data_IF_894934032584
#
_entry.id   IF_894934032584
#
_cell.length_a   1.000
_cell.length_b   1.000
_cell.length_c   1.000
_cell.angle_alpha   90.00
_cell.angle_beta   90.00
_cell.angle_gamma   90.00
#
_symmetry.space_group_name_H-M   'P 1'
#
loop_
_entity.id
_entity.type
_entity.pdbx_description
1 polymer ?
#
# COMPACT_ATOMS: atom_id res chain seq x y z
N UNK A 1 24.11 40.27 -36.61
CA UNK A 1 24.03 38.95 -36.38
C UNK A 1 23.07 38.67 -35.08
N UNK A 2 21.91 38.19 -34.93
CA UNK A 2 21.02 37.65 -34.17
C UNK A 2 21.32 36.39 -33.33
N UNK A 3 22.14 37.20 -32.08
CA UNK A 3 21.72 36.29 -30.82
C UNK A 3 20.78 35.68 -30.48
N UNK A 4 20.25 33.86 -30.87
CA UNK A 4 19.38 33.26 -29.92
C UNK A 4 19.62 33.09 -29.21
N UNK A 5 19.15 33.82 -27.40
CA UNK A 5 19.31 32.84 -26.20
C UNK A 5 18.62 32.04 -25.82
N UNK A 6 18.84 30.44 -26.17
CA UNK A 6 18.21 29.33 -26.12
C UNK A 6 18.20 29.32 -24.23
N UNK A 7 16.96 29.45 -23.55
CA UNK A 7 16.44 29.36 -22.09
C UNK A 7 16.35 27.69 -22.16
N UNK A 8 17.44 26.73 -21.77
CA UNK A 8 17.18 25.95 -21.15
C UNK A 8 16.28 26.08 -19.84
N UNK A 9 14.80 25.34 -19.72
CA UNK A 9 14.49 25.15 -18.69
C UNK A 9 14.99 23.79 -17.89
N UNK A 10 15.41 24.46 -17.00
CA UNK A 10 15.48 23.74 -15.97
C UNK A 10 14.69 23.28 -15.39
N UNK A 11 14.17 21.82 -15.30
CA UNK A 11 12.82 21.41 -14.47
C UNK A 11 13.87 20.88 -13.09
N UNK A 12 13.07 21.71 -12.30
CA UNK A 12 13.63 21.11 -11.10
C UNK A 12 13.46 20.13 -10.67
N UNK A 13 14.30 19.09 -10.38
CA UNK A 13 14.14 17.87 -10.26
C UNK A 13 13.59 18.06 -8.64
N UNK A 14 12.24 17.50 -8.51
CA UNK A 14 11.74 17.40 -7.02
C UNK A 14 12.38 16.52 -6.72
N UNK A 15 13.22 16.93 -5.14
CA UNK A 15 14.29 16.41 -4.39
C UNK A 15 13.36 14.69 -3.73
N UNK A 16 14.25 13.80 -4.23
CA UNK A 16 14.30 11.93 -4.08
C UNK A 16 14.54 12.09 -2.72
N UNK A 17 12.72 11.98 -1.89
CA UNK A 17 12.89 10.87 -0.70
C UNK A 17 13.18 9.84 -0.56
N UNK A 18 14.04 9.12 0.52
CA UNK A 18 14.14 7.87 0.31
C UNK A 18 12.88 7.38 1.77
N UNK A 19 12.26 6.66 1.15
CA UNK A 19 10.93 5.69 1.94
C UNK A 19 10.81 6.05 3.31
N UNK A 20 12.28 5.93 4.13
CA UNK A 20 11.91 6.50 5.41
C UNK A 20 12.25 7.81 6.27
N UNK A 21 12.16 8.74 5.19
CA UNK A 21 12.05 10.27 5.33
C UNK A 21 10.41 10.27 4.94
N UNK A 22 9.50 9.45 4.06
CA UNK A 22 7.69 9.64 4.07
C UNK A 22 7.19 9.03 5.30
N UNK A 23 6.03 9.33 5.56
CA UNK A 23 5.04 9.28 5.99
C UNK A 23 4.72 8.04 6.09
N UNK A 24 4.73 7.18 7.49
CA UNK A 24 4.17 5.46 7.18
C UNK A 24 3.02 5.78 6.35
N UNK A 25 2.59 4.80 5.92
CA UNK A 25 1.31 4.56 4.98
C UNK A 25 0.76 3.47 6.35
N UNK A 26 -0.57 4.11 6.24
CA UNK A 26 -1.49 3.28 7.63
C UNK A 26 -2.69 2.34 6.63
N UNK A 27 -2.31 0.79 7.09
CA UNK A 27 -3.10 -0.20 6.40
C UNK A 27 -3.93 -1.24 7.22
N UNK A 28 -5.30 -1.02 7.63
CA UNK A 28 -6.01 -2.32 7.67
C UNK A 28 -5.18 -3.54 7.38
N UNK A 29 -5.35 -4.67 8.36
CA UNK A 29 -5.08 -6.00 7.21
C UNK A 29 -6.27 -6.67 7.73
N UNK A 30 -7.10 -7.21 6.90
CA UNK A 30 -8.27 -8.24 6.68
C UNK A 30 -7.86 -9.63 6.36
N UNK A 31 -8.16 -9.90 7.24
CA UNK A 31 -7.96 -11.95 6.72
C UNK A 31 -9.09 -12.13 5.68
N UNK A 32 -9.08 -12.39 4.63
CA UNK A 32 -9.68 -12.43 3.31
C UNK A 32 -10.34 -14.20 3.02
N UNK A 33 -9.35 -14.89 3.83
CA UNK A 33 -9.68 -16.59 3.20
C UNK A 33 -9.88 -17.53 4.24
N UNK A 34 -9.59 -17.07 5.53
CA UNK A 34 -10.26 -17.82 6.35
C UNK A 34 -9.38 -18.75 7.39
N UNK A 35 -7.95 -18.39 7.50
CA UNK A 35 -6.47 -18.91 7.40
C UNK A 35 -6.60 -18.36 8.72
N UNK A 36 -6.36 -19.78 9.99
CA UNK A 36 -6.17 -18.82 11.43
C UNK A 36 -5.28 -17.92 11.24
N UNK A 37 -5.20 -16.88 12.22
CA UNK A 37 -4.46 -16.30 12.03
C UNK A 37 -3.61 -15.31 11.39
N UNK A 38 -4.38 -15.34 10.09
CA UNK A 38 -3.39 -14.71 9.24
C UNK A 38 -3.49 -13.76 8.47
N UNK A 39 -4.33 -12.58 9.67
CA UNK A 39 -3.99 -11.06 9.77
C UNK A 39 -2.54 -10.82 10.31
N UNK A 40 -2.90 -11.28 11.47
CA UNK A 40 -1.24 -11.11 12.76
C UNK A 40 -0.14 -11.64 11.84
N UNK A 41 -0.06 -12.78 11.37
CA UNK A 41 1.18 -13.14 10.42
C UNK A 41 1.41 -12.37 9.25
N UNK A 42 0.49 -12.06 8.78
CA UNK A 42 0.83 -10.59 7.12
C UNK A 42 0.93 -9.44 7.89
N UNK A 43 0.62 -8.97 8.82
CA UNK A 43 0.86 -7.59 9.87
C UNK A 43 1.78 -7.78 10.27
N UNK A 44 2.73 -9.47 10.60
CA UNK A 44 4.46 -9.33 11.12
C UNK A 44 5.32 -9.03 9.86
N UNK A 45 4.90 -10.02 8.69
CA UNK A 45 5.50 -9.50 7.55
C UNK A 45 5.34 -8.16 6.95
N UNK A 46 5.07 -7.37 7.33
CA UNK A 46 5.09 -5.77 6.98
C UNK A 46 5.53 -4.88 8.18
N UNK A 47 6.16 -5.54 8.95
CA UNK A 47 6.89 -4.62 10.39
C UNK A 47 8.10 -3.78 10.04
N UNK A 48 8.71 -4.74 8.85
CA UNK A 48 10.13 -3.70 8.53
C UNK A 48 9.86 -2.88 7.31
N UNK A 49 8.50 -2.46 6.39
CA UNK A 49 8.59 -1.25 5.82
C UNK A 49 8.10 -0.18 6.41
N UNK A 50 7.80 0.74 5.46
CA UNK A 50 7.60 1.72 6.08
C UNK A 50 5.76 2.01 6.16
N UNK A 51 5.41 0.89 6.86
CA UNK A 51 3.75 0.52 6.84
C UNK A 51 3.63 0.39 8.54
N UNK A 52 1.97 1.28 8.73
CA UNK A 52 1.59 1.44 10.10
C UNK A 52 0.45 0.46 10.04
N UNK A 53 0.64 -1.17 9.99
CA UNK A 53 -0.82 -1.26 10.89
C UNK A 53 -1.81 -1.21 11.77
N UNK A 54 -2.59 -0.58 11.17
CA UNK A 54 -3.54 0.20 12.87
C UNK A 54 -4.70 -0.67 13.37
N UNK A 55 -4.62 -2.03 12.35
CA UNK A 55 -5.84 -2.61 12.55
C UNK A 55 -5.48 -3.81 12.01
N UNK A 56 -6.84 -5.28 12.85
CA UNK A 56 -6.45 -6.23 12.22
C UNK A 56 -7.91 -6.77 11.99
N UNK A 57 -8.44 -7.16 10.72
CA UNK A 57 -9.52 -7.52 11.01
C UNK A 57 -10.39 -9.04 9.91
N UNK A 58 -11.31 -9.85 9.98
CA UNK A 58 -11.83 -11.03 9.44
C UNK A 58 -13.06 -10.73 8.81
N UNK A 59 -12.95 -11.07 7.38
CA UNK A 59 -13.99 -11.15 6.33
C UNK A 59 -15.58 -11.59 7.19
N UNK A 60 -16.56 -11.45 6.89
CA UNK A 60 -17.48 -12.06 7.15
C UNK A 60 -17.86 -13.29 6.07
N UNK A 61 -16.87 -13.61 4.95
CA UNK A 61 -17.22 -14.11 3.59
C UNK A 61 -15.66 -14.87 3.40
N UNK A 62 -14.81 -15.47 3.40
CA UNK A 62 -13.72 -16.05 3.46
C UNK A 62 -13.61 -16.50 2.08
N UNK A 63 -13.67 -15.51 1.04
CA UNK A 63 -13.83 -16.02 -0.36
C UNK A 63 -12.66 -15.33 -1.39
N UNK A 64 -11.80 -15.13 -0.60
CA UNK A 64 -10.67 -14.25 -1.30
C UNK A 64 -9.62 -15.24 -1.83
N UNK A 65 -9.28 -15.58 -2.82
CA UNK A 65 -8.83 -16.23 -3.30
C UNK A 65 -7.49 -15.44 -4.09
N UNK A 66 -7.38 -14.15 -4.00
CA UNK A 66 -6.52 -12.79 -4.21
C UNK A 66 -5.74 -12.15 -3.44
N UNK A 67 -5.05 -11.51 -3.22
CA UNK A 67 -4.73 -10.43 -2.05
C UNK A 67 -4.95 -9.02 -2.96
N UNK A 68 -5.92 -8.28 -2.21
CA UNK A 68 -6.37 -6.83 -2.84
C UNK A 68 -5.61 -5.55 -2.04
N UNK A 69 -5.37 -4.80 -2.61
CA UNK A 69 -5.55 -3.47 -1.91
C UNK A 69 -6.35 -2.69 -2.31
N UNK A 70 -7.68 -2.25 -1.20
CA UNK A 70 -8.55 -1.29 -1.16
C UNK A 70 -7.99 0.38 -0.74
N UNK A 71 -8.32 1.03 -1.41
CA UNK A 71 -8.18 2.34 -1.23
C UNK A 71 -9.20 2.89 -0.39
N UNK A 72 -9.16 3.50 0.97
CA UNK A 72 -10.38 3.74 1.75
C UNK A 72 -10.40 5.09 1.36
N UNK A 73 -9.19 5.96 1.45
CA UNK A 73 -8.86 7.62 1.71
C UNK A 73 -7.54 8.12 1.29
N UNK A 74 -7.17 6.99 1.00
CA UNK A 74 -5.10 7.37 0.02
C UNK A 74 -5.57 7.91 -0.65
N UNK A 75 -4.47 8.16 -0.98
CA UNK A 75 -4.12 8.46 -2.31
C UNK A 75 -3.24 7.70 -3.68
N UNK A 76 -3.04 8.30 -4.75
CA UNK A 76 -2.64 7.37 -5.74
C UNK A 76 -0.87 7.21 -5.48
N UNK A 77 0.03 7.99 -5.37
CA UNK A 77 1.42 8.13 -4.68
C UNK A 77 1.23 7.26 -3.94
N UNK A 78 0.26 7.54 -2.47
CA UNK A 78 0.75 6.44 -2.08
C UNK A 78 0.30 4.73 -2.12
N UNK A 79 -0.68 4.87 -3.06
CA UNK A 79 -1.12 3.35 -3.42
C UNK A 79 0.29 2.54 -4.06
N UNK A 80 1.27 3.70 -4.65
CA UNK A 80 2.26 3.12 -5.70
C UNK A 80 3.19 2.89 -4.48
N UNK A 81 3.49 3.89 -3.30
CA UNK A 81 4.52 3.24 -2.52
C UNK A 81 4.36 1.64 -1.98
N UNK A 82 2.58 1.58 -1.65
CA UNK A 82 2.46 0.32 -0.89
C UNK A 82 2.50 -0.42 -1.94
N UNK A 83 2.15 -0.65 -2.95
CA UNK A 83 2.07 -1.53 -4.21
C UNK A 83 3.69 -2.36 -4.46
N UNK A 84 4.68 -1.15 -4.56
CA UNK A 84 6.35 -1.40 -4.56
C UNK A 84 6.62 -2.17 -2.99
N UNK A 85 6.56 -1.88 -2.27
CA UNK A 85 6.88 -1.94 -0.49
C UNK A 85 6.23 -3.60 -0.07
N UNK A 86 4.87 -3.59 -0.63
CA UNK A 86 4.55 -5.35 -0.18
C UNK A 86 4.33 -6.04 -1.38
N UNK A 87 4.59 -5.68 -3.21
CA UNK A 87 4.72 -6.35 -4.03
C UNK A 87 3.35 -6.79 -4.54
N UNK A 88 2.20 -6.65 -3.91
CA UNK A 88 0.88 -6.36 -4.16
C UNK A 88 0.48 -5.79 -5.46
N UNK A 89 -0.12 -6.29 -6.32
CA UNK A 89 -0.46 -5.50 -7.83
C UNK A 89 -1.78 -5.12 -8.02
N UNK A 90 -2.69 -5.69 -7.42
CA UNK A 90 -3.91 -5.97 -7.48
C UNK A 90 -4.76 -4.69 -6.71
N UNK A 91 -5.78 -3.84 -6.55
CA UNK A 91 -6.17 -3.07 -6.14
C UNK A 91 -7.65 -2.26 -6.94
N UNK A 92 -8.10 -1.86 -5.57
CA UNK A 92 -9.37 -1.44 -5.98
C UNK A 92 -9.64 0.22 -5.18
N UNK A 93 -11.19 0.54 -5.32
CA UNK A 93 -11.18 1.80 -4.38
C UNK A 93 -12.73 1.23 -3.42
N UNK A 94 -12.97 1.83 -2.28
CA UNK A 94 -14.49 1.62 -1.65
C UNK A 94 -13.90 3.15 -0.49
N UNK A 95 -14.29 4.03 -1.02
CA UNK A 95 -14.17 5.08 -0.60
C UNK A 95 -14.94 5.29 0.57
N UNK A 96 -14.30 5.50 2.07
CA UNK A 96 -14.65 5.83 3.63
C UNK A 96 -13.99 7.02 4.38
N UNK A 97 -14.43 8.21 4.48
CA UNK A 97 -14.10 8.98 5.26
C UNK A 97 -13.85 8.47 6.82
N UNK A 98 -14.65 7.63 7.03
CA UNK A 98 -14.71 7.29 8.49
C UNK A 98 -14.05 6.07 8.72
N UNK A 99 -13.33 5.52 7.72
CA UNK A 99 -12.33 3.93 7.88
C UNK A 99 -10.86 4.57 8.68
N UNK A 100 -10.52 3.96 9.64
CA UNK A 100 -9.12 4.50 10.70
C UNK A 100 -7.75 4.15 9.64
N UNK A 101 -8.20 3.28 8.18
CA UNK A 101 -6.71 3.45 7.82
C UNK A 101 -6.90 4.44 6.10
N UNK A 102 -5.53 4.78 5.52
CA UNK A 102 -5.52 5.11 4.10
C UNK A 102 -6.40 4.20 3.20
N UNK A 103 -5.47 2.63 3.53
CA UNK A 103 -6.22 1.09 2.76
C UNK A 103 -6.20 0.51 3.72
N UNK A 104 -6.92 -0.27 3.01
CA UNK A 104 -7.19 -2.27 3.49
C UNK A 104 -6.23 -2.55 2.48
N UNK A 105 -5.43 -3.98 3.13
CA UNK A 105 -5.37 -5.01 2.71
C UNK A 105 -6.13 -6.65 2.91
N UNK A 106 -6.88 -6.75 1.92
CA UNK A 106 -7.44 -8.24 2.23
C UNK A 106 -6.72 -8.85 1.72
N UNK A 107 -6.28 -10.16 2.62
CA UNK A 107 -5.21 -10.63 2.15
C UNK A 107 -5.79 -12.23 1.98
N UNK A 108 -5.93 -12.54 0.43
CA UNK A 108 -6.18 -13.95 0.33
C UNK A 108 -5.41 -15.31 0.23
N UNK A 109 -5.84 -16.52 -0.50
CA UNK A 109 -5.01 -17.55 -0.27
C UNK A 109 -3.62 -17.53 -1.33
N UNK A 110 -3.44 -16.18 -1.41
CA UNK A 110 -1.83 -16.12 -2.26
C UNK A 110 -1.12 -15.91 -1.71
N UNK A 111 -1.57 -15.48 -0.27
CA UNK A 111 -0.61 -14.94 0.90
C UNK A 111 0.89 -14.81 0.78
N UNK A 112 1.11 -16.45 0.50
CA UNK A 112 2.47 -16.49 0.69
C UNK A 112 3.60 -15.68 -0.42
N UNK A 113 2.92 -15.26 -1.26
CA UNK A 113 3.77 -14.86 -2.21
C UNK A 113 4.14 -12.96 -1.86
N UNK A 114 3.52 -12.93 -0.42
CA UNK A 114 3.81 -11.30 -0.22
C UNK A 114 3.95 -11.54 1.09
N UNK A 115 4.03 -12.71 2.22
CA UNK A 115 4.81 -13.17 3.20
C UNK A 115 6.63 -13.59 3.33
N UNK A 116 6.83 -13.87 2.00
CA UNK A 116 8.39 -14.28 2.04
C UNK A 116 9.43 -13.32 1.52
N UNK A 117 9.94 -12.94 2.75
CA UNK A 117 11.53 -13.31 2.67
C UNK A 117 11.76 -12.81 4.24
#
# INVERSE_FOLDING_TARGET
MLFFIWKKNTEESKPVYSEEQLPAIKVMVTNGCGYEHLAADFAAALKDKNIEVVGLSETPKPIYDKTIIVIRKGDREDLERLMKMTGIQRWTSAYSEYFSADFEIIVGRDYEQFIAY
#
